data_IF_717058430057
#
_entry.id   IF_717058430057
#
_cell.length_a   1.000
_cell.length_b   1.000
_cell.length_c   1.000
_cell.angle_alpha   90.00
_cell.angle_beta   90.00
_cell.angle_gamma   90.00
#
_symmetry.space_group_name_H-M   'P 1'
#
loop_
_entity.id
_entity.type
_entity.pdbx_description
1 polymer ?
#
# COMPACT_ATOMS: atom_id res chain seq x y z
N UNK A 1 -26.91 -23.21 43.33
CA UNK A 1 -26.58 -22.05 42.89
C UNK A 1 -25.02 -22.15 42.36
N UNK A 2 -24.20 -23.62 42.29
CA UNK A 2 -23.32 -24.22 41.42
C UNK A 2 -23.51 -23.79 40.03
N UNK A 3 -24.62 -23.62 39.35
CA UNK A 3 -24.53 -23.46 37.78
C UNK A 3 -24.87 -21.98 37.56
N UNK A 4 -25.66 -20.95 38.46
CA UNK A 4 -25.45 -19.99 38.25
C UNK A 4 -24.15 -19.14 38.05
N UNK A 5 -23.09 -19.17 38.49
CA UNK A 5 -21.50 -19.39 38.27
C UNK A 5 -21.00 -19.40 37.44
N UNK A 6 -21.75 -20.54 36.63
CA UNK A 6 -21.01 -20.97 35.16
C UNK A 6 -22.33 -20.04 34.35
N UNK A 7 -23.03 -20.32 34.52
CA UNK A 7 -24.45 -19.22 33.24
C UNK A 7 -23.73 -17.55 33.21
N UNK A 8 -23.52 -17.19 34.45
CA UNK A 8 -22.48 -15.17 34.41
C UNK A 8 -21.00 -15.78 33.75
N UNK A 9 -20.43 -16.68 33.79
CA UNK A 9 -19.22 -16.86 33.30
C UNK A 9 -19.20 -16.92 31.81
N UNK A 10 -20.43 -17.47 31.63
CA UNK A 10 -20.49 -18.18 30.34
C UNK A 10 -20.99 -16.39 29.50
N UNK A 11 -21.85 -15.93 30.58
CA UNK A 11 -22.21 -14.73 29.53
C UNK A 11 -21.12 -13.54 29.58
N UNK A 12 -20.01 -13.62 30.68
CA UNK A 12 -18.97 -12.49 30.36
C UNK A 12 -18.02 -12.86 29.51
N UNK A 13 -18.02 -13.84 28.42
CA UNK A 13 -17.43 -14.85 27.51
C UNK A 13 -17.95 -14.11 26.49
N UNK A 14 -19.19 -14.09 26.36
CA UNK A 14 -19.74 -13.83 24.74
C UNK A 14 -19.61 -12.59 24.61
N UNK A 15 -19.50 -11.95 25.90
CA UNK A 15 -19.59 -10.05 25.65
C UNK A 15 -18.08 -9.72 25.77
N UNK A 16 -16.79 -10.68 25.60
CA UNK A 16 -15.41 -10.09 25.48
C UNK A 16 -15.04 -10.28 24.20
N UNK A 17 -15.78 -9.69 23.09
CA UNK A 17 -15.14 -9.42 21.82
C UNK A 17 -14.69 -8.50 21.80
N UNK A 18 -13.06 -7.91 21.53
CA UNK A 18 -12.52 -6.82 21.55
C UNK A 18 -12.58 -6.36 19.97
N UNK A 19 -13.04 -5.38 19.33
CA UNK A 19 -13.02 -4.57 17.68
C UNK A 19 -11.40 -4.20 17.98
N UNK A 20 -10.37 -4.70 18.56
CA UNK A 20 -9.17 -4.09 18.63
C UNK A 20 -8.21 -4.58 17.24
N UNK A 21 -8.89 -5.41 16.46
CA UNK A 21 -8.10 -5.22 15.33
C UNK A 21 -8.33 -3.98 13.81
N UNK A 22 -8.96 -3.28 14.40
CA UNK A 22 -8.85 -2.00 13.72
C UNK A 22 -7.90 -1.20 13.66
N UNK A 23 -6.54 -1.09 14.25
CA UNK A 23 -5.56 -0.05 13.94
C UNK A 23 -4.83 -0.69 12.88
N UNK A 24 -4.28 -0.77 12.31
CA UNK A 24 -3.16 -1.65 11.28
C UNK A 24 -3.27 -1.59 9.92
N UNK A 25 -4.85 -0.86 9.34
CA UNK A 25 -5.12 -0.80 7.87
C UNK A 25 -4.03 -0.48 6.80
N UNK A 26 -3.44 1.08 7.89
CA UNK A 26 -2.73 1.87 7.14
C UNK A 26 -1.44 1.92 7.87
N UNK A 27 -0.34 2.20 6.62
CA UNK A 27 1.13 2.40 7.22
C UNK A 27 0.80 4.30 8.60
N UNK A 28 1.99 4.06 9.35
CA UNK A 28 1.99 5.17 10.11
C UNK A 28 2.85 5.87 10.12
N UNK A 29 3.87 5.71 9.11
CA UNK A 29 4.88 6.42 8.30
C UNK A 29 4.50 7.21 7.04
N UNK A 30 3.58 6.63 6.34
CA UNK A 30 3.28 6.65 5.03
C UNK A 30 1.53 7.35 4.80
N UNK A 31 1.36 8.67 4.55
CA UNK A 31 0.03 9.13 4.24
C UNK A 31 -0.27 7.99 3.08
N UNK A 32 -1.75 7.57 3.56
CA UNK A 32 -2.70 6.96 1.75
C UNK A 32 -2.72 8.26 0.85
N UNK A 33 -2.38 8.59 0.19
CA UNK A 33 -2.47 9.32 -1.22
C UNK A 33 -2.38 8.24 -2.71
N UNK A 34 -3.67 8.55 -3.46
CA UNK A 34 -3.98 8.26 -4.66
C UNK A 34 -3.36 9.33 -4.99
N UNK A 35 -2.26 8.78 -6.07
CA UNK A 35 -1.31 9.44 -6.88
C UNK A 35 -1.92 9.49 -8.23
N UNK A 36 -1.48 10.07 -9.73
CA UNK A 36 -1.97 10.16 -11.22
C UNK A 36 -0.78 10.71 -11.63
N UNK A 37 -0.39 10.34 -12.33
CA UNK A 37 0.79 11.39 -13.83
C UNK A 37 0.17 11.64 -14.53
N UNK A 38 -1.46 12.18 -14.33
CA UNK A 38 -1.80 12.76 -15.23
C UNK A 38 -1.80 13.65 -16.81
N UNK A 39 -1.26 12.18 -17.02
CA UNK A 39 -1.04 11.60 -18.55
C UNK A 39 0.74 12.29 -18.95
N UNK A 40 0.97 12.47 -18.22
CA UNK A 40 2.99 13.00 -18.07
C UNK A 40 3.94 11.95 -18.83
N UNK A 41 3.50 10.87 -18.67
CA UNK A 41 4.60 9.44 -19.61
C UNK A 41 4.47 9.50 -20.63
N UNK A 42 5.83 9.85 -21.11
CA UNK A 42 5.50 9.92 -22.65
C UNK A 42 6.30 8.91 -23.57
N UNK A 43 5.92 7.31 -23.29
CA UNK A 43 7.01 7.26 -24.11
C UNK A 43 8.00 7.09 -25.04
N UNK A 44 7.51 8.45 -25.97
CA UNK A 44 8.54 8.65 -26.86
C UNK A 44 10.23 9.79 -26.40
N UNK A 45 10.07 9.82 -25.34
CA UNK A 45 10.96 10.85 -24.31
C UNK A 45 12.13 9.48 -24.24
N UNK A 46 13.20 10.11 -24.84
CA UNK A 46 14.35 9.41 -23.53
C UNK A 46 14.88 8.57 -22.60
N UNK A 47 14.05 9.58 -21.49
CA UNK A 47 13.47 9.16 -19.78
C UNK A 47 13.09 8.09 -19.74
N UNK A 48 11.74 7.69 -20.89
CA UNK A 48 11.16 6.42 -20.66
C UNK A 48 11.79 5.05 -21.41
N UNK A 49 13.07 5.47 -22.33
CA UNK A 49 13.63 4.25 -22.70
C UNK A 49 13.52 2.83 -22.53
N UNK A 50 13.87 2.77 -20.84
CA UNK A 50 13.68 1.94 -20.05
C UNK A 50 12.41 1.25 -19.93
N UNK A 51 11.41 1.43 -20.11
CA UNK A 51 10.13 1.12 -20.35
C UNK A 51 9.70 0.53 -21.87
N UNK A 52 10.41 0.37 -22.95
CA UNK A 52 10.57 -0.35 -24.28
C UNK A 52 10.76 -1.47 -24.47
N UNK A 53 11.28 -2.07 -23.04
CA UNK A 53 11.52 -3.68 -23.14
C UNK A 53 11.06 -4.27 -21.99
N UNK A 54 10.25 -5.39 -22.04
CA UNK A 54 10.44 -5.72 -20.90
C UNK A 54 11.64 -6.36 -20.16
N UNK A 55 11.51 -6.24 -19.00
CA UNK A 55 12.61 -6.60 -18.14
C UNK A 55 12.94 -4.89 -17.23
N UNK A 56 13.02 -3.78 -18.45
CA UNK A 56 13.66 -2.43 -18.24
C UNK A 56 12.46 -2.08 -16.76
N UNK A 57 13.10 -0.50 -16.34
CA UNK A 57 12.29 0.54 -15.03
C UNK A 57 12.80 1.55 -15.38
N UNK A 58 11.98 2.63 -14.75
CA UNK A 58 12.28 4.00 -14.69
C UNK A 58 12.04 4.69 -13.67
N UNK A 59 12.65 5.25 -12.94
CA UNK A 59 12.14 5.82 -11.50
C UNK A 59 11.87 7.27 -12.25
N UNK A 60 10.30 7.84 -11.17
CA UNK A 60 10.21 9.14 -11.42
C UNK A 60 10.07 9.88 -9.87
N UNK A 61 10.87 11.00 -10.20
CA UNK A 61 10.49 11.84 -8.83
C UNK A 61 9.60 12.78 -8.96
N UNK A 62 9.25 13.38 -7.79
CA UNK A 62 7.95 14.62 -7.70
C UNK A 62 6.72 14.11 -8.01
N UNK A 63 6.25 13.26 -8.28
CA UNK A 63 4.68 12.50 -7.63
C UNK A 63 4.77 11.32 -6.84
N UNK A 64 3.33 11.47 -6.28
CA UNK A 64 3.53 10.34 -4.84
C UNK A 64 3.81 10.94 -3.96
N UNK A 65 4.61 10.47 -3.21
CA UNK A 65 5.14 10.82 -1.69
C UNK A 65 6.40 11.77 -2.03
N UNK A 66 7.43 10.67 -2.33
CA UNK A 66 8.76 10.94 -2.78
C UNK A 66 9.25 10.65 -4.68
N UNK A 67 8.55 9.80 -4.39
CA UNK A 67 8.49 9.34 -6.26
C UNK A 67 7.44 7.73 -6.60
N UNK A 68 7.95 7.17 -7.22
CA UNK A 68 7.20 5.84 -7.78
C UNK A 68 8.85 5.43 -8.78
N UNK A 69 8.58 3.89 -9.10
CA UNK A 69 9.47 3.33 -9.82
C UNK A 69 8.21 2.84 -10.49
N UNK A 70 8.38 2.28 -12.39
CA UNK A 70 7.66 1.84 -13.10
C UNK A 70 8.43 0.55 -13.81
N UNK A 71 8.24 -0.77 -13.78
CA UNK A 71 8.47 -1.77 -14.20
C UNK A 71 8.03 -2.07 -15.42
N UNK A 72 8.99 -2.49 -16.64
CA UNK A 72 7.70 -3.32 -17.92
C UNK A 72 7.84 -4.76 -17.96
N UNK A 73 7.00 -5.16 -17.24
CA UNK A 73 6.67 -6.84 -16.89
C UNK A 73 6.70 -7.71 -18.27
N UNK A 74 5.52 -7.34 -19.01
CA UNK A 74 5.78 -7.90 -20.49
C UNK A 74 4.94 -7.78 -21.29
N UNK A 75 4.94 -7.57 -22.53
CA UNK A 75 3.65 -6.92 -23.72
C UNK A 75 3.23 -5.36 -23.15
N UNK A 76 2.17 -5.37 -22.73
CA UNK A 76 1.34 -3.94 -22.27
C UNK A 76 1.53 -4.06 -20.96
N UNK A 77 1.70 -4.60 -19.98
CA UNK A 77 1.87 -4.89 -18.71
C UNK A 77 3.35 -4.05 -18.11
N UNK A 78 2.31 -3.09 -17.22
CA UNK A 78 3.48 -2.37 -16.55
C UNK A 78 2.79 -2.32 -14.53
N UNK A 79 3.76 -1.97 -13.96
CA UNK A 79 3.27 -2.08 -12.31
C UNK A 79 4.52 -0.91 -12.11
N UNK A 80 3.72 -0.38 -11.14
CA UNK A 80 4.35 0.99 -10.26
C UNK A 80 4.30 0.57 -8.98
N UNK A 81 5.85 1.13 -8.37
CA UNK A 81 5.94 1.14 -7.11
C UNK A 81 6.25 2.22 -6.37
N UNK A 82 5.83 2.94 -5.15
CA UNK A 82 6.28 3.80 -4.38
C UNK A 82 7.46 3.35 -3.64
N UNK A 83 8.47 4.42 -4.27
CA UNK A 83 10.05 3.99 -3.78
C UNK A 83 10.41 5.09 -2.08
N UNK A 84 9.43 5.30 -1.41
CA UNK A 84 9.75 5.17 -0.11
C UNK A 84 9.60 4.35 0.80
N UNK A 85 10.67 4.55 1.94
CA UNK A 85 10.23 3.95 2.78
C UNK A 85 9.09 3.85 3.81
N UNK A 86 8.83 2.73 3.59
CA UNK A 86 7.49 2.49 4.67
C UNK A 86 7.54 2.71 6.01
N UNK A 87 8.85 2.38 6.98
CA UNK A 87 9.13 2.50 8.14
C UNK A 87 10.12 3.80 8.31
N UNK A 88 9.88 5.18 7.70
CA UNK A 88 10.75 6.32 8.41
C UNK A 88 9.65 7.32 7.65
N UNK A 89 9.37 8.28 8.84
CA UNK A 89 8.53 9.61 8.35
C UNK A 89 9.36 10.30 7.01
N UNK A 90 8.11 10.87 6.44
CA UNK A 90 8.80 12.06 5.34
C UNK A 90 8.65 13.36 5.69
#
# INVERSE_FOLDING_TARGET
>A
MKYRFLSILLLTLIFSCSNSDDGRVKNPYLPDYGFDTLGQINMSLPEYNGLQFPGGSVVIHGFSINGFVIYHINGDQYTCFEITDPNHNV
#
